data_IF_887977083373
#
_entry.id   IF_887977083373
#
_cell.length_a   1.000
_cell.length_b   1.000
_cell.length_c   1.000
_cell.angle_alpha   90.00
_cell.angle_beta   90.00
_cell.angle_gamma   90.00
#
_symmetry.space_group_name_H-M   'P 1'
#
loop_
_entity.id
_entity.type
_entity.pdbx_description
1 polymer ?
#
# COMPACT_ATOMS: atom_id res chain seq x y z
N UNK A 1 15.35 13.02 6.54
CA UNK A 1 14.42 12.04 6.21
C UNK A 1 14.36 11.85 4.71
N UNK A 2 14.10 10.69 4.36
CA UNK A 2 13.87 10.10 2.76
C UNK A 2 12.98 11.00 2.28
N UNK A 3 13.18 11.71 0.93
CA UNK A 3 12.78 12.10 0.28
C UNK A 3 11.46 11.15 -0.66
N UNK A 4 11.77 9.89 -0.78
CA UNK A 4 11.46 8.75 -1.95
C UNK A 4 10.81 7.56 -0.92
N UNK A 5 10.24 7.07 -1.40
CA UNK A 5 9.49 6.06 -1.33
C UNK A 5 9.20 4.63 -2.23
N UNK A 6 9.10 3.61 -1.75
CA UNK A 6 8.53 2.43 -2.58
C UNK A 6 6.91 2.12 -1.92
N UNK A 7 5.78 2.09 -2.72
CA UNK A 7 4.78 2.34 -2.11
C UNK A 7 3.85 0.85 -2.19
N UNK A 8 3.75 0.00 -1.96
CA UNK A 8 2.86 -1.45 -2.17
C UNK A 8 1.67 -1.39 -1.50
N UNK A 9 0.83 -2.10 -2.12
CA UNK A 9 -0.67 -2.02 -1.60
C UNK A 9 -0.91 -3.33 -1.57
N UNK A 10 -1.60 -3.90 -0.35
CA UNK A 10 -1.91 -5.29 0.10
C UNK A 10 -4.01 -5.10 0.29
N UNK A 11 -4.93 -4.66 -0.58
CA UNK A 11 -6.39 -4.54 -0.25
C UNK A 11 -7.56 -5.52 -0.51
N UNK A 12 -8.29 -5.65 0.19
CA UNK A 12 -9.70 -5.94 0.10
C UNK A 12 -9.70 -7.27 1.10
N UNK A 13 -8.42 -7.99 1.20
CA UNK A 13 -8.38 -9.08 1.28
C UNK A 13 -6.23 -9.72 1.85
N UNK A 14 -6.05 -11.02 2.54
CA UNK A 14 -5.16 -11.13 2.41
C UNK A 14 -4.07 -11.35 1.92
N UNK A 15 -4.41 -12.17 0.67
CA UNK A 15 -4.32 -12.91 -0.28
C UNK A 15 -3.07 -12.84 -1.15
N UNK A 16 -2.73 -11.54 -1.21
CA UNK A 16 -1.25 -11.04 -1.60
C UNK A 16 -0.38 -10.56 -0.60
N UNK A 17 -0.47 -10.81 0.75
CA UNK A 17 0.26 -10.80 1.53
C UNK A 17 1.72 -11.49 1.31
N UNK A 18 1.67 -12.70 1.12
CA UNK A 18 3.43 -13.27 0.40
C UNK A 18 3.88 -12.63 -0.90
N UNK A 19 2.99 -11.91 -1.57
CA UNK A 19 3.77 -11.05 -2.46
C UNK A 19 4.45 -9.63 -2.13
N UNK A 20 3.65 -9.09 -1.01
CA UNK A 20 4.34 -7.73 -0.54
C UNK A 20 5.20 -8.09 0.43
N UNK A 21 5.21 -9.38 1.06
CA UNK A 21 6.33 -9.23 1.93
C UNK A 21 7.61 -9.95 1.26
N UNK A 22 7.49 -10.46 0.37
CA UNK A 22 8.59 -10.77 -0.54
C UNK A 22 8.88 -9.79 -1.58
N UNK A 23 8.19 -8.76 -1.55
CA UNK A 23 8.47 -7.44 -2.29
C UNK A 23 9.64 -6.75 -1.37
N UNK A 24 8.78 -6.56 -0.31
CA UNK A 24 9.94 -5.71 0.72
C UNK A 24 10.84 -6.10 1.22
N UNK A 25 11.07 -7.85 1.61
CA UNK A 25 12.05 -8.57 1.65
C UNK A 25 13.24 -8.38 0.61
N UNK A 26 12.86 -8.06 -0.59
CA UNK A 26 13.70 -7.94 -1.71
C UNK A 26 14.22 -6.43 -2.03
N UNK A 27 13.56 -5.29 -1.43
CA UNK A 27 14.32 -4.26 -1.47
C UNK A 27 14.96 -3.81 -0.06
N UNK A 28 14.95 -4.73 0.93
CA UNK A 28 15.47 -4.36 2.26
C UNK A 28 17.02 -5.29 1.97
N UNK A 29 17.15 -6.26 1.25
CA UNK A 29 18.36 -6.80 0.33
C UNK A 29 18.93 -6.06 -0.21
N UNK A 30 18.52 -5.68 -1.21
CA UNK A 30 18.94 -4.40 -1.80
C UNK A 30 19.34 -3.24 -1.03
N UNK A 31 19.53 -3.38 0.08
CA UNK A 31 19.60 -1.89 0.96
C UNK A 31 19.74 -0.64 0.48
N UNK A 32 18.05 -0.56 -0.13
CA UNK A 32 17.64 0.60 -0.72
C UNK A 32 17.44 1.77 0.60
N UNK A 33 17.63 2.98 0.22
CA UNK A 33 17.98 4.26 1.05
C UNK A 33 16.34 4.77 0.86
N UNK A 34 15.53 4.50 0.24
CA UNK A 34 14.31 4.40 0.14
C UNK A 34 13.22 4.22 1.06
N UNK A 35 12.33 4.69 1.53
CA UNK A 35 11.72 4.57 2.84
C UNK A 35 10.59 2.96 1.91
N UNK A 36 10.68 1.65 3.03
CA UNK A 36 9.09 0.62 2.51
C UNK A 36 7.69 1.31 3.36
N UNK A 37 6.66 1.59 2.40
CA UNK A 37 5.32 2.14 2.57
C UNK A 37 4.42 0.68 1.85
N UNK A 38 3.47 0.44 2.93
CA UNK A 38 2.36 -0.47 2.82
C UNK A 38 0.78 -0.02 2.73
N UNK A 39 0.09 0.61 1.68
CA UNK A 39 -1.27 0.85 2.26
C UNK A 39 -1.79 -0.29 2.62
N UNK A 40 -2.65 -0.64 2.97
CA UNK A 40 -3.65 -1.29 3.47
C UNK A 40 -5.09 -0.75 3.89
N UNK A 41 -6.45 -1.97 3.31
CA UNK A 41 -7.48 -1.06 3.47
C UNK A 41 -8.04 -2.29 4.75
N UNK A 42 -9.20 -1.43 5.49
CA UNK A 42 -10.00 -2.07 6.52
C UNK A 42 -9.68 -3.68 6.78
N UNK A 43 -10.03 -4.51 6.09
CA UNK A 43 -10.36 -5.75 5.96
C UNK A 43 -8.83 -6.78 5.92
N UNK A 44 -7.68 -6.05 5.65
CA UNK A 44 -6.40 -6.83 5.89
C UNK A 44 -6.34 -6.71 7.29
N UNK A 45 -6.20 -8.09 7.87
CA UNK A 45 -6.29 -8.91 9.25
C UNK A 45 -5.38 -8.14 10.63
N UNK A 46 -5.51 -8.13 11.28
CA UNK A 46 -4.37 -7.86 12.33
C UNK A 46 -2.69 -8.45 12.22
N UNK A 47 -3.17 -9.81 12.55
CA UNK A 47 -1.99 -10.49 11.84
C UNK A 47 -1.28 -10.32 10.58
N UNK A 48 -2.54 -10.06 9.21
CA UNK A 48 -1.17 -9.70 8.14
C UNK A 48 -0.38 -8.11 8.60
N UNK A 49 -0.77 -7.23 8.94
CA UNK A 49 -0.29 -5.80 9.98
C UNK A 49 0.67 -5.94 10.09
N UNK A 50 0.49 -6.82 11.18
CA UNK A 50 1.66 -6.92 12.21
C UNK A 50 2.78 -7.63 11.59
N UNK A 51 2.69 -8.65 10.45
CA UNK A 51 3.59 -9.44 9.54
C UNK A 51 4.26 -8.38 8.30
N UNK A 52 3.64 -7.24 7.90
CA UNK A 52 3.76 -6.25 6.87
C UNK A 52 5.00 -5.06 8.16
N UNK A 53 4.50 -4.84 9.05
CA UNK A 53 5.30 -4.01 9.95
C UNK A 53 7.05 -4.63 10.51
N UNK A 54 7.26 -5.85 10.19
CA UNK A 54 8.06 -6.46 10.48
C UNK A 54 9.23 -5.79 8.71
N UNK A 55 8.74 -5.50 7.85
CA UNK A 55 9.53 -5.54 6.80
C UNK A 55 9.24 -4.00 6.34
N UNK A 56 8.16 -3.54 6.41
CA UNK A 56 8.05 -2.29 5.86
C UNK A 56 7.83 -0.98 7.06
N UNK A 57 8.55 -0.20 7.04
CA UNK A 57 8.87 1.38 8.05
C UNK A 57 7.34 1.62 7.98
N UNK A 58 6.63 1.85 7.47
CA UNK A 58 4.74 2.05 7.59
C UNK A 58 3.91 1.06 7.08
N UNK A 59 2.79 0.50 7.55
CA UNK A 59 1.97 -0.09 7.60
C UNK A 59 0.40 1.11 7.43
N UNK A 60 -0.34 1.71 6.07
CA UNK A 60 -1.11 3.07 6.57
C UNK A 60 -1.86 1.88 5.94
N UNK A 61 -3.42 2.69 6.67
CA UNK A 61 -4.73 2.42 6.76
C UNK A 61 -5.23 3.40 5.74
N UNK A 62 -5.61 2.75 4.74
CA UNK A 62 -6.61 4.33 3.67
C UNK A 62 -7.87 3.72 3.23
N UNK A 63 -8.72 4.08 2.94
CA UNK A 63 -10.33 4.11 2.44
C UNK A 63 -10.77 3.82 1.54
N UNK A 64 -11.19 2.68 1.41
CA UNK A 64 -11.54 1.71 0.40
C UNK A 64 -12.62 2.63 -0.77
N UNK A 65 -11.88 3.39 -1.82
CA UNK A 65 -12.51 4.10 -2.69
C UNK A 65 -13.70 2.92 -3.21
N UNK A 66 -14.89 2.93 -3.56
CA UNK A 66 -15.36 2.19 -4.49
C UNK A 66 -16.04 3.19 -5.45
N UNK A 67 -16.18 3.12 -7.09
CA UNK A 67 -16.59 3.48 -8.17
C UNK A 67 -17.31 2.47 -8.94
N UNK A 68 -18.84 2.33 -9.23
CA UNK A 68 -19.34 1.46 -9.65
C UNK A 68 -18.93 1.63 -11.18
N UNK A 69 -18.32 0.08 -11.75
CA UNK A 69 -18.28 -0.08 -12.91
C UNK A 69 -18.76 -1.41 -13.36
N UNK A 70 -19.72 -0.98 -15.14
CA UNK A 70 -20.62 -1.38 -15.53
C UNK A 70 -19.83 -2.93 -15.94
N UNK A 71 -18.60 -3.13 -16.40
CA UNK A 71 -17.75 -4.21 -16.76
C UNK A 71 -16.84 -4.74 -15.63
N UNK A 72 -17.27 -5.52 -14.87
CA UNK A 72 -16.58 -5.87 -13.54
C UNK A 72 -15.72 -7.15 -14.31
N UNK A 73 -16.58 -8.15 -14.54
CA UNK A 73 -16.26 -9.36 -14.94
C UNK A 73 -15.36 -10.17 -14.06
N UNK A 74 -14.68 -11.19 -15.19
CA UNK A 74 -13.48 -11.55 -13.95
C UNK A 74 -12.22 -10.81 -12.99
N UNK A 75 -12.71 -9.35 -13.32
CA UNK A 75 -11.66 -8.71 -12.88
C UNK A 75 -12.62 -7.90 -11.30
N UNK A 76 -13.13 -8.48 -10.45
CA UNK A 76 -13.72 -7.98 -8.84
C UNK A 76 -13.01 -6.91 -8.14
N UNK A 77 -11.75 -7.09 -9.02
CA UNK A 77 -10.66 -5.45 -8.30
C UNK A 77 -10.95 -4.20 -8.99
N UNK A 78 -11.53 -4.01 -10.15
CA UNK A 78 -11.77 -2.61 -11.10
C UNK A 78 -12.45 -1.42 -9.96
N UNK A 79 -14.04 -1.98 -9.01
CA UNK A 79 -14.50 -1.00 -8.80
C UNK A 79 -13.50 -0.62 -7.59
N UNK A 80 -12.34 -0.75 -7.13
CA UNK A 80 -11.19 -0.80 -5.63
C UNK A 80 -10.03 0.58 -6.14
N UNK A 81 -9.81 -0.08 -7.66
CA UNK A 81 -8.52 0.60 -8.48
C UNK A 81 -8.63 1.75 -8.03
N UNK A 82 -9.07 2.66 -7.74
CA UNK A 82 -9.10 4.22 -6.93
C UNK A 82 -8.59 4.34 -5.80
N UNK A 83 -8.61 3.14 -4.92
CA UNK A 83 -8.33 3.48 -3.80
C UNK A 83 -6.32 3.13 -3.22
N UNK A 84 -6.01 2.82 -5.08
CA UNK A 84 -4.66 3.03 -4.76
C UNK A 84 -3.94 4.65 -5.19
N UNK A 85 -4.93 5.25 -5.47
CA UNK A 85 -4.48 6.89 -5.90
C UNK A 85 -4.75 7.49 -4.45
N UNK A 86 -4.70 7.05 -3.24
CA UNK A 86 -4.11 7.53 -1.98
C UNK A 86 -2.87 7.41 -2.01
N UNK A 87 -1.99 6.65 -2.43
CA UNK A 87 -0.60 7.06 -2.54
C UNK A 87 -0.29 8.34 -3.06
N UNK A 88 -1.16 9.22 -3.86
CA UNK A 88 -0.83 10.92 -3.98
C UNK A 88 -0.99 11.59 -2.66
N UNK A 89 -1.34 10.96 -1.84
CA UNK A 89 -1.90 11.74 -0.44
C UNK A 89 -0.19 11.62 0.52
N UNK A 90 0.50 10.95 -0.08
CA UNK A 90 1.96 11.13 0.64
C UNK A 90 3.04 12.28 0.05
N UNK A 91 2.79 12.83 -0.94
CA UNK A 91 3.55 13.90 -1.25
C UNK A 91 3.32 15.44 0.01
N UNK A 92 4.63 16.05 -0.24
CA UNK A 92 4.27 17.31 0.68
C UNK A 92 3.03 18.23 1.05
N UNK A 93 2.19 18.04 -0.52
CA UNK A 93 0.50 18.61 -0.58
C UNK A 93 -0.31 17.90 -0.24
N UNK A 94 -0.31 16.17 0.42
CA UNK A 94 -1.23 15.42 0.73
C UNK A 94 -1.20 15.47 2.27
N UNK A 95 -1.79 14.92 3.00
CA UNK A 95 -2.87 15.16 4.15
C UNK A 95 -2.57 13.35 4.95
N UNK A 96 -1.56 12.79 4.47
CA UNK A 96 -1.15 11.40 5.35
C UNK A 96 -0.56 11.56 5.94
N UNK A 97 0.32 12.73 6.58
CA UNK A 97 1.70 13.28 7.15
C UNK A 97 2.77 13.33 6.78
N UNK A 98 2.92 12.51 5.30
CA UNK A 98 4.26 12.93 4.68
C UNK A 98 4.54 14.05 3.54
N UNK A 99 5.81 13.70 2.98
CA UNK A 99 6.21 14.92 2.31
C UNK A 99 7.19 14.45 1.66
N UNK A 100 7.12 13.37 1.23
CA UNK A 100 7.55 12.54 -0.25
C UNK A 100 7.79 13.19 -1.63
N UNK A 101 8.78 13.59 -2.37
CA UNK A 101 8.73 14.00 -3.45
C UNK A 101 7.98 13.07 -4.19
N UNK A 102 7.57 14.12 -5.03
CA UNK A 102 6.79 13.45 -6.41
C UNK A 102 7.21 13.19 -7.77
#
# INVERSE_FOLDING_TARGET
MNNNAFVTFLMQNDSYLPGALLQAYGLRRQKVRADLLCMVTAEITPAARQALGLLFDRVIEVEKIYVPHKRVGKRPYIPYVFTKLHAFRLGTDGDLGRRYDK
#
